data_IF_521657691399
#
_entry.id   IF_521657691399
#
_cell.length_a   1.000
_cell.length_b   1.000
_cell.length_c   1.000
_cell.angle_alpha   90.00
_cell.angle_beta   90.00
_cell.angle_gamma   90.00
#
_symmetry.space_group_name_H-M   'P 1'
#
loop_
_entity.id
_entity.type
_entity.pdbx_description
1 polymer ?
#
# COMPACT_ATOMS: atom_id res chain seq x y z
N UNK A 1 -7.44 28.13 -25.43
CA UNK A 1 -7.88 27.07 -26.62
C UNK A 1 -6.87 25.88 -26.06
N UNK A 2 -7.59 25.05 -25.71
CA UNK A 2 -7.23 23.95 -24.79
C UNK A 2 -6.93 22.65 -26.06
N UNK A 3 -7.56 22.57 -27.40
CA UNK A 3 -7.31 21.85 -28.14
C UNK A 3 -6.92 22.19 -29.38
N UNK A 4 -5.36 22.65 -29.03
CA UNK A 4 -4.22 23.26 -30.28
C UNK A 4 -2.99 22.45 -30.28
N UNK A 5 -2.32 22.56 -31.24
CA UNK A 5 -0.96 21.63 -31.18
C UNK A 5 -0.46 22.65 -31.95
N UNK A 6 0.65 23.54 -31.25
CA UNK A 6 1.25 24.87 -32.09
C UNK A 6 0.03 25.41 -32.99
N UNK A 7 0.19 25.06 -34.47
CA UNK A 7 -0.69 25.82 -35.17
C UNK A 7 -2.16 25.34 -35.73
N UNK A 8 -1.98 23.65 -35.31
CA UNK A 8 -2.85 23.06 -36.08
C UNK A 8 -4.29 22.75 -35.09
N UNK A 9 -5.29 22.85 -34.94
CA UNK A 9 -6.23 22.17 -34.07
C UNK A 9 -6.29 20.73 -34.19
N UNK A 10 -6.40 19.65 -33.26
CA UNK A 10 -6.73 18.70 -32.80
C UNK A 10 -8.12 18.28 -33.67
N UNK A 11 -7.95 16.94 -33.92
CA UNK A 11 -9.23 16.49 -34.75
C UNK A 11 -10.21 15.43 -33.61
N UNK A 12 -11.21 15.54 -33.57
CA UNK A 12 -11.96 15.00 -32.72
C UNK A 12 -13.01 13.87 -34.14
N UNK A 13 -13.48 12.55 -33.25
CA UNK A 13 -14.38 11.81 -33.87
C UNK A 13 -14.94 11.46 -33.05
N UNK A 14 -16.12 11.92 -33.34
CA UNK A 14 -17.51 11.48 -31.86
C UNK A 14 -17.82 9.73 -32.35
N UNK A 15 -17.88 9.08 -31.27
CA UNK A 15 -18.98 7.47 -31.54
C UNK A 15 -20.26 7.86 -31.76
N UNK A 16 -21.58 7.01 -32.33
CA UNK A 16 -22.99 7.61 -32.57
C UNK A 16 -23.63 7.11 -31.34
N UNK A 17 -23.07 6.09 -30.97
CA UNK A 17 -23.74 5.37 -29.65
C UNK A 17 -23.68 6.44 -28.18
N UNK A 18 -23.02 7.57 -28.61
CA UNK A 18 -22.67 8.63 -27.20
C UNK A 18 -23.72 9.16 -27.43
N UNK A 19 -24.63 9.11 -25.86
CA UNK A 19 -26.05 10.09 -26.08
C UNK A 19 -26.25 11.46 -26.74
N UNK A 20 -27.09 12.08 -27.71
CA UNK A 20 -27.28 12.79 -28.33
C UNK A 20 -27.17 13.99 -27.45
N UNK A 21 -27.63 14.48 -26.21
CA UNK A 21 -27.34 15.42 -25.56
C UNK A 21 -25.79 15.48 -24.96
N UNK A 22 -25.03 14.49 -24.85
CA UNK A 22 -23.89 14.62 -24.68
C UNK A 22 -22.97 14.96 -25.44
N UNK A 23 -23.13 14.08 -26.95
CA UNK A 23 -22.72 14.59 -28.64
C UNK A 23 -22.80 16.35 -28.69
N UNK A 24 -23.84 16.75 -27.96
CA UNK A 24 -24.16 18.41 -28.54
C UNK A 24 -23.00 18.80 -28.04
N UNK A 25 -23.19 18.83 -26.73
CA UNK A 25 -22.20 19.49 -25.49
C UNK A 25 -20.89 18.95 -25.87
N UNK A 26 -20.22 17.92 -25.90
CA UNK A 26 -18.72 17.80 -26.18
C UNK A 26 -18.74 18.61 -27.96
N UNK A 27 -18.83 18.36 -28.54
CA UNK A 27 -19.17 19.17 -29.93
C UNK A 27 -19.21 20.92 -29.69
N UNK A 28 -19.87 21.56 -28.70
CA UNK A 28 -19.71 22.55 -28.02
C UNK A 28 -18.29 23.33 -27.75
N UNK A 29 -18.04 22.03 -26.60
CA UNK A 29 -16.56 22.23 -25.84
C UNK A 29 -15.57 21.94 -26.77
N UNK A 30 -15.45 21.16 -27.43
CA UNK A 30 -14.38 20.78 -28.37
C UNK A 30 -14.32 22.03 -29.02
N UNK A 31 -15.32 22.78 -30.14
CA UNK A 31 -15.14 24.19 -31.19
C UNK A 31 -15.04 25.26 -30.05
N UNK A 32 -15.51 25.36 -28.87
CA UNK A 32 -15.02 26.74 -28.25
C UNK A 32 -13.46 26.74 -27.88
N UNK A 33 -13.13 25.15 -27.43
CA UNK A 33 -11.64 24.56 -27.07
C UNK A 33 -10.26 24.83 -28.02
N UNK A 34 -10.93 25.16 -29.47
CA UNK A 34 -10.29 25.46 -30.49
C UNK A 34 -9.75 23.93 -31.26
N UNK A 35 -11.01 23.14 -30.72
CA UNK A 35 -10.71 21.29 -31.60
C UNK A 35 -11.83 20.92 -33.05
N UNK A 36 -11.16 20.52 -34.16
CA UNK A 36 -12.30 20.55 -34.91
C UNK A 36 -12.63 18.86 -34.85
N UNK A 37 -13.89 18.76 -35.45
CA UNK A 37 -14.49 17.60 -35.40
C UNK A 37 -15.23 17.11 -36.93
N UNK A 38 -14.38 15.98 -37.26
CA UNK A 38 -14.02 15.23 -38.20
C UNK A 38 -15.58 14.13 -38.05
N UNK A 39 -15.89 13.82 -39.62
CA UNK A 39 -17.29 12.71 -39.48
C UNK A 39 -16.63 11.20 -39.74
N UNK A 40 -15.90 11.39 -39.91
CA UNK A 40 -14.73 10.08 -40.12
C UNK A 40 -14.09 9.83 -39.68
N UNK A 41 -13.05 8.81 -39.06
CA UNK A 41 -12.21 8.55 -38.08
C UNK A 41 -10.92 9.21 -38.63
N UNK A 42 -10.22 9.94 -37.62
CA UNK A 42 -9.03 10.93 -38.51
C UNK A 42 -7.84 10.12 -38.13
N UNK A 43 -7.26 10.69 -39.10
CA UNK A 43 -5.38 9.42 -39.21
C UNK A 43 -4.61 9.95 -37.94
N UNK A 44 -4.59 11.45 -37.31
CA UNK A 44 -4.49 11.60 -36.11
C UNK A 44 -5.21 12.52 -35.33
N UNK A 45 -5.57 12.35 -34.21
CA UNK A 45 -6.30 12.77 -33.20
C UNK A 45 -7.45 12.14 -32.29
N UNK A 46 -8.34 12.02 -31.92
CA UNK A 46 -9.03 11.62 -30.94
C UNK A 46 -10.17 11.29 -31.26
N UNK A 47 -10.56 9.73 -31.24
CA UNK A 47 -11.53 9.18 -31.26
C UNK A 47 -12.49 8.86 -29.78
N UNK A 48 -13.65 10.01 -29.89
CA UNK A 48 -13.98 9.96 -28.83
C UNK A 48 -15.46 8.60 -28.52
N UNK A 49 -14.98 7.85 -27.75
CA UNK A 49 -15.65 6.55 -27.36
C UNK A 49 -16.57 6.23 -26.18
N UNK A 50 -17.88 5.76 -26.11
CA UNK A 50 -18.74 5.47 -24.98
C UNK A 50 -17.90 3.84 -24.53
N UNK A 51 -17.20 3.88 -23.03
CA UNK A 51 -16.45 2.92 -22.86
C UNK A 51 -17.95 1.17 -22.94
N UNK A 52 -17.32 -0.23 -22.95
CA UNK A 52 -17.92 -0.61 -22.88
C UNK A 52 -19.54 -1.23 -23.73
N UNK A 53 -19.45 -0.25 -24.83
CA UNK A 53 -20.31 0.18 -26.43
C UNK A 53 -19.90 -1.09 -27.26
N UNK A 54 -20.40 -1.92 -27.75
CA UNK A 54 -19.79 -2.80 -28.89
C UNK A 54 -19.43 -2.11 -30.13
N UNK A 55 -19.51 -1.04 -30.61
CA UNK A 55 -19.02 -0.31 -31.66
C UNK A 55 -18.14 0.14 -30.92
N UNK A 56 -17.58 1.24 -29.93
CA UNK A 56 -16.19 1.06 -29.12
C UNK A 56 -15.36 0.13 -29.40
N UNK A 57 -15.72 -1.57 -29.24
CA UNK A 57 -15.00 -2.31 -29.38
C UNK A 57 -14.48 -2.53 -30.84
N UNK A 58 -15.80 -2.38 -31.65
CA UNK A 58 -15.41 -2.26 -33.66
C UNK A 58 -14.76 -1.22 -33.93
N UNK A 59 -14.75 0.17 -33.56
CA UNK A 59 -14.11 0.69 -33.53
C UNK A 59 -12.20 0.91 -33.27
N UNK A 60 -11.86 0.35 -32.45
CA UNK A 60 -10.80 -0.28 -31.58
C UNK A 60 -10.22 -1.39 -32.95
N UNK A 61 -11.21 -2.31 -33.17
CA UNK A 61 -10.43 -3.65 -33.98
C UNK A 61 -10.32 -3.52 -35.26
N UNK A 62 -11.30 -2.21 -35.74
CA UNK A 62 -11.18 -1.73 -37.06
C UNK A 62 -9.78 -0.68 -37.16
N UNK A 63 -9.75 0.31 -36.33
CA UNK A 63 -8.96 1.64 -36.78
C UNK A 63 -7.91 2.06 -35.14
N UNK A 64 -7.65 0.63 -34.62
CA UNK A 64 -6.55 0.52 -33.79
C UNK A 64 -5.30 -0.14 -35.00
N UNK A 65 -4.33 0.38 -35.18
CA UNK A 65 -2.75 -0.18 -35.56
C UNK A 65 -1.97 0.79 -35.29
N UNK A 66 -0.92 0.30 -34.72
CA UNK A 66 0.35 0.55 -34.47
C UNK A 66 1.18 1.53 -35.66
N UNK A 67 0.54 1.45 -36.67
CA UNK A 67 1.43 2.33 -37.87
C UNK A 67 0.66 3.20 -37.75
N UNK A 68 0.04 3.88 -36.91
CA UNK A 68 -0.86 5.18 -36.48
C UNK A 68 -0.52 5.56 -35.08
N UNK A 69 0.19 5.86 -34.61
CA UNK A 69 0.54 6.05 -33.34
C UNK A 69 -0.15 7.56 -32.81
N UNK A 70 -0.36 8.42 -33.66
CA UNK A 70 -0.99 9.98 -33.39
C UNK A 70 -2.82 9.65 -33.31
N UNK A 71 -2.99 8.30 -33.17
CA UNK A 71 -4.84 8.35 -33.20
C UNK A 71 -4.95 7.51 -31.88
N UNK A 72 -5.60 8.40 -30.86
CA UNK A 72 -6.09 7.75 -29.63
C UNK A 72 -7.39 8.25 -29.52
N UNK A 73 -7.97 6.38 -28.87
CA UNK A 73 -9.09 6.12 -28.83
C UNK A 73 -9.78 6.05 -26.75
N UNK A 74 -10.08 7.40 -26.42
CA UNK A 74 -10.17 8.05 -25.64
C UNK A 74 -11.53 7.93 -24.78
N UNK A 75 -11.96 7.62 -23.67
CA UNK A 75 -13.59 7.65 -23.51
C UNK A 75 -14.17 9.39 -23.60
N UNK A 76 -15.55 9.67 -24.15
CA UNK A 76 -16.29 10.82 -23.95
C UNK A 76 -16.13 11.76 -22.78
N UNK A 77 -15.68 10.95 -21.82
CA UNK A 77 -15.20 11.86 -20.73
C UNK A 77 -13.81 12.67 -20.79
N UNK A 78 -12.96 12.49 -21.74
CA UNK A 78 -11.84 13.06 -22.34
C UNK A 78 -11.88 14.60 -22.19
N UNK A 79 -12.69 15.04 -22.80
CA UNK A 79 -12.83 16.43 -22.99
C UNK A 79 -13.01 17.20 -21.88
N UNK A 80 -14.06 16.70 -20.83
CA UNK A 80 -14.31 17.47 -19.73
C UNK A 80 -12.99 16.87 -18.56
N UNK A 81 -12.49 16.39 -18.89
CA UNK A 81 -11.02 15.87 -18.04
C UNK A 81 -9.84 17.13 -18.41
N UNK A 82 -9.55 17.62 -19.96
CA UNK A 82 -8.80 18.43 -20.60
C UNK A 82 -9.46 19.64 -19.88
N UNK A 83 -10.60 20.28 -20.18
CA UNK A 83 -11.80 20.89 -19.71
C UNK A 83 -11.29 21.54 -18.10
N UNK A 84 -11.16 20.40 -17.34
CA UNK A 84 -10.96 20.80 -15.81
C UNK A 84 -9.69 20.49 -15.36
N UNK A 85 -8.64 20.23 -16.69
CA UNK A 85 -7.32 20.52 -16.26
C UNK A 85 -7.09 21.79 -17.13
N UNK A 86 -7.53 22.10 -17.41
CA UNK A 86 -7.06 24.05 -18.47
C UNK A 86 -5.86 23.06 -19.41
N UNK A 87 -6.02 22.03 -19.54
CA UNK A 87 -4.93 21.74 -20.53
C UNK A 87 -5.11 20.47 -21.32
N UNK A 88 -4.45 20.52 -22.51
CA UNK A 88 -4.79 19.26 -23.33
C UNK A 88 -3.77 17.89 -22.90
N UNK A 89 -4.73 17.04 -22.16
CA UNK A 89 -4.04 15.81 -21.28
C UNK A 89 -2.98 14.38 -22.49
N UNK A 90 -1.80 14.67 -22.70
CA UNK A 90 -1.29 13.68 -22.92
C UNK A 90 -1.31 12.49 -22.83
N UNK A 91 -1.83 11.46 -24.22
CA UNK A 91 -1.51 10.23 -24.22
C UNK A 91 -0.23 9.03 -23.62
N UNK A 92 0.26 9.76 -22.42
CA UNK A 92 2.02 9.20 -21.86
C UNK A 92 1.25 7.37 -21.43
N UNK A 93 0.57 7.16 -21.23
CA UNK A 93 0.49 5.59 -21.01
C UNK A 93 0.62 5.21 -22.17
N UNK A 94 1.17 5.03 -22.99
CA UNK A 94 0.86 4.40 -24.45
C UNK A 94 2.18 3.87 -24.94
N UNK A 95 2.49 2.88 -25.20
CA UNK A 95 3.47 1.85 -25.70
C UNK A 95 3.74 1.09 -27.03
N UNK A 96 4.11 2.01 -28.01
CA UNK A 96 4.05 1.39 -29.06
C UNK A 96 2.66 1.60 -29.76
N UNK A 97 1.93 2.55 -29.38
CA UNK A 97 0.23 2.65 -29.72
C UNK A 97 -0.28 2.36 -28.95
N UNK A 98 -0.25 1.24 -27.92
CA UNK A 98 -1.09 0.27 -27.15
C UNK A 98 -1.44 0.88 -26.22
N UNK A 99 -2.78 1.01 -25.18
CA UNK A 99 -2.12 1.64 -23.98
C UNK A 99 -1.75 0.18 -22.85
N UNK A 100 -0.90 1.18 -21.98
CA UNK A 100 -0.41 0.49 -21.05
C UNK A 100 -1.19 -0.31 -20.25
N UNK A 101 -1.00 -1.88 -19.77
CA UNK A 101 -2.08 -2.66 -19.07
C UNK A 101 -1.94 -2.68 -17.67
N UNK A 102 -2.60 -1.62 -16.90
CA UNK A 102 -2.38 -0.90 -15.95
C UNK A 102 -3.75 -1.96 -14.49
N UNK A 103 -2.48 -2.74 -13.59
CA UNK A 103 -3.41 -3.19 -12.05
C UNK A 103 -3.74 -2.24 -11.12
N UNK A 104 -4.64 -1.84 -11.00
CA UNK A 104 -4.83 -1.24 -9.49
C UNK A 104 -4.96 -1.89 -8.56
N UNK A 105 -4.34 -2.38 -7.91
CA UNK A 105 -4.41 -3.42 -6.54
C UNK A 105 -5.67 -2.91 -5.51
N UNK A 106 -5.60 -3.96 -4.91
CA UNK A 106 -6.84 -4.02 -3.86
C UNK A 106 -6.99 -3.72 -2.33
N UNK A 107 -5.55 -2.96 -2.11
CA UNK A 107 -4.69 -2.19 -1.27
C UNK A 107 -5.55 -0.93 -1.16
N UNK A 108 -5.57 -0.37 -2.29
CA UNK A 108 -6.65 0.87 -2.18
C UNK A 108 -7.59 1.13 -1.51
N UNK A 109 -7.91 1.45 -0.48
CA UNK A 109 -8.91 1.17 0.58
C UNK A 109 -10.46 2.17 -0.21
N UNK A 110 -9.96 3.03 -0.31
CA UNK A 110 -10.84 4.41 -0.61
C UNK A 110 -11.50 3.82 -1.98
N UNK A 111 -12.90 3.66 -2.56
CA UNK A 111 -13.37 3.25 -3.59
C UNK A 111 -13.21 4.71 -4.70
N UNK A 112 -13.07 5.66 -4.12
CA UNK A 112 -13.48 7.08 -4.92
C UNK A 112 -12.01 7.45 -5.68
N UNK A 113 -11.11 7.46 -4.48
CA UNK A 113 -9.76 7.02 -5.23
C UNK A 113 -9.15 6.43 -5.96
N UNK A 114 -9.60 5.33 -6.03
CA UNK A 114 -9.44 3.99 -7.19
C UNK A 114 -10.32 4.83 -8.24
N UNK A 115 -11.26 5.41 -8.16
CA UNK A 115 -11.97 5.27 -9.14
C UNK A 115 -11.33 6.46 -10.38
N UNK A 116 -10.81 7.39 -9.02
CA UNK A 116 -10.12 8.94 -9.81
C UNK A 116 -9.05 8.39 -10.31
N UNK A 117 -8.19 7.71 -9.77
CA UNK A 117 -7.04 7.28 -10.49
C UNK A 117 -6.92 6.95 -11.75
N UNK A 118 -8.42 5.31 -11.61
CA UNK A 118 -8.47 4.88 -12.80
C UNK A 118 -8.91 6.15 -14.03
N UNK A 119 -9.65 6.73 -13.70
CA UNK A 119 -10.41 7.66 -14.89
C UNK A 119 -8.93 8.46 -15.30
N UNK A 120 -7.94 8.94 -14.38
CA UNK A 120 -6.90 10.10 -14.83
C UNK A 120 -6.02 9.06 -15.78
N UNK A 121 -5.71 7.83 -15.59
CA UNK A 121 -4.68 6.58 -16.18
C UNK A 121 -5.62 6.38 -17.51
N UNK A 122 -7.04 6.01 -17.88
CA UNK A 122 -7.76 6.31 -18.85
C UNK A 122 -7.44 7.25 -19.84
N UNK A 123 -7.78 8.70 -19.36
CA UNK A 123 -7.47 9.91 -20.23
C UNK A 123 -5.75 10.53 -20.14
N UNK A 124 -5.34 9.35 -19.61
CA UNK A 124 -3.62 9.43 -20.12
C UNK A 124 -3.39 8.84 -21.09
N UNK A 125 -4.29 7.77 -21.51
CA UNK A 125 -3.76 6.85 -22.57
C UNK A 125 -3.59 5.41 -22.15
N UNK A 126 -3.55 4.91 -20.62
CA UNK A 126 -3.59 3.82 -20.24
C UNK A 126 -4.70 2.51 -19.88
N UNK A 127 -4.61 1.64 -19.94
CA UNK A 127 -5.67 0.66 -19.11
C UNK A 127 -6.06 0.20 -18.28
N UNK A 128 -6.49 0.78 -17.43
CA UNK A 128 -6.51 0.51 -15.54
C UNK A 128 -7.30 -0.90 -15.20
N UNK A 129 -7.85 -1.53 -16.24
CA UNK A 129 -8.81 -2.82 -15.82
C UNK A 129 -8.10 -3.67 -16.36
N UNK A 130 -6.47 -4.17 -16.33
CA UNK A 130 -5.75 -5.05 -16.83
C UNK A 130 -5.65 -5.75 -15.16
N UNK A 131 -6.29 -7.69 -15.59
CA UNK A 131 -6.05 -8.30 -14.67
C UNK A 131 -4.64 -8.64 -14.14
N UNK A 132 -3.95 -8.77 -13.08
CA UNK A 132 -3.16 -8.88 -12.44
C UNK A 132 -2.10 -9.99 -13.35
N UNK A 133 -2.07 -10.68 -13.88
CA UNK A 133 -1.39 -11.38 -14.49
C UNK A 133 -1.05 -11.43 -16.06
N UNK A 134 -1.38 -9.60 -16.22
CA UNK A 134 -1.19 -9.36 -17.70
C UNK A 134 -0.82 -7.77 -17.26
N UNK A 135 -0.65 -7.51 -16.32
CA UNK A 135 -0.58 -6.65 -16.12
C UNK A 135 1.26 -6.02 -15.77
N UNK A 136 1.38 -4.90 -16.96
CA UNK A 136 2.89 -4.41 -17.07
C UNK A 136 2.98 -3.24 -15.97
N UNK A 137 1.75 -2.88 -15.57
CA UNK A 137 2.42 -1.99 -13.97
C UNK A 137 1.54 -2.29 -12.82
N UNK A 138 1.50 -2.96 -12.13
CA UNK A 138 0.81 -2.55 -10.81
C UNK A 138 0.74 -1.93 -9.83
N UNK A 139 0.00 -1.16 -9.51
CA UNK A 139 -0.10 0.08 -8.44
C UNK A 139 -1.02 -0.33 -6.96
N UNK A 140 0.32 -0.53 -6.45
CA UNK A 140 -0.34 -0.63 -5.04
C UNK A 140 -0.08 0.41 -3.87
N UNK A 141 -0.31 0.30 -2.79
CA UNK A 141 -0.44 1.28 -1.67
C UNK A 141 0.62 1.15 -0.43
N UNK A 142 1.83 2.51 -1.10
CA UNK A 142 2.86 2.36 -0.59
C UNK A 142 3.03 2.01 1.50
N UNK A 143 1.80 2.36 2.04
CA UNK A 143 1.20 2.63 3.22
C UNK A 143 1.31 1.43 4.17
N UNK A 144 1.17 0.10 2.93
CA UNK A 144 0.52 -1.23 3.09
C UNK A 144 1.73 -2.38 3.26
N UNK A 145 1.91 -2.99 4.32
CA UNK A 145 3.19 -4.42 4.04
C UNK A 145 2.55 -5.19 2.38
N UNK A 146 1.23 -5.12 1.48
CA UNK A 146 1.27 -5.83 0.37
C UNK A 146 2.32 -5.47 -0.38
N UNK A 147 2.71 -3.79 -0.43
CA UNK A 147 3.47 -3.16 -1.58
C UNK A 147 4.70 -4.12 -1.73
N UNK A 148 5.03 -4.31 -0.02
CA UNK A 148 6.73 -4.73 -0.29
C UNK A 148 6.22 -6.23 -0.94
N UNK A 149 5.38 -6.89 -0.56
CA UNK A 149 5.30 -8.21 -0.85
C UNK A 149 5.00 -8.14 -2.47
N UNK A 150 4.18 -7.47 -2.92
CA UNK A 150 4.66 -7.20 -4.53
C UNK A 150 5.57 -6.98 -5.08
N UNK A 151 6.15 -6.21 -4.72
CA UNK A 151 7.74 -6.11 -5.36
C UNK A 151 8.34 -7.07 -5.15
N UNK A 152 8.94 -7.81 -4.11
CA UNK A 152 9.45 -9.47 -3.88
C UNK A 152 9.17 -10.33 -4.63
N UNK A 153 7.60 -10.01 -4.86
CA UNK A 153 6.73 -11.20 -5.83
C UNK A 153 6.96 -10.98 -7.12
N UNK A 154 7.28 -9.92 -7.44
CA UNK A 154 7.36 -9.89 -8.77
C UNK A 154 8.92 -9.52 -9.92
N UNK A 155 10.44 -9.26 -8.63
CA UNK A 155 11.13 -8.71 -8.33
C UNK A 155 11.90 -9.37 -9.55
N UNK A 156 11.89 -10.89 -10.14
CA UNK A 156 12.46 -11.77 -10.93
C UNK A 156 11.70 -11.78 -12.23
N UNK A 157 10.89 -10.99 -12.63
CA UNK A 157 9.91 -10.84 -13.78
C UNK A 157 9.76 -9.75 -14.64
N UNK A 158 10.68 -9.72 -15.43
CA UNK A 158 11.06 -8.63 -16.82
C UNK A 158 9.55 -8.08 -16.84
N UNK A 159 9.56 -6.89 -17.52
CA UNK A 159 8.65 -5.83 -17.50
C UNK A 159 7.18 -6.01 -17.11
N UNK A 160 7.44 -6.03 -15.65
CA UNK A 160 6.92 -6.21 -14.70
C UNK A 160 6.77 -5.06 -13.45
N UNK A 161 6.28 -3.76 -13.45
CA UNK A 161 6.71 -2.40 -12.66
C UNK A 161 5.60 -2.73 -11.12
N UNK A 162 6.06 -2.77 -10.18
CA UNK A 162 5.57 -2.27 -9.05
C UNK A 162 5.66 -0.83 -8.26
N UNK A 163 4.73 -0.16 -8.80
CA UNK A 163 4.46 1.86 -8.46
C UNK A 163 3.48 2.06 -7.76
N UNK A 164 3.87 3.23 -6.82
CA UNK A 164 2.82 3.40 -5.57
C UNK A 164 1.68 4.29 -6.58
N UNK A 165 0.71 4.85 -5.99
CA UNK A 165 -0.42 5.64 -6.82
C UNK A 165 0.09 7.11 -7.30
N UNK A 166 0.96 7.07 -6.73
CA UNK A 166 1.69 8.97 -6.55
C UNK A 166 2.97 8.72 -8.17
N UNK A 167 2.90 7.83 -8.84
CA UNK A 167 3.67 7.43 -9.77
C UNK A 167 2.97 8.20 -11.01
N UNK A 168 1.71 8.04 -11.07
CA UNK A 168 0.56 8.23 -12.05
C UNK A 168 0.68 10.29 -12.09
N UNK A 169 0.82 10.36 -10.60
CA UNK A 169 0.74 11.63 -10.27
C UNK A 169 2.14 12.39 -11.03
N UNK A 170 3.14 12.18 -11.05
CA UNK A 170 4.16 12.34 -11.62
C UNK A 170 4.72 12.20 -12.90
N UNK A 171 4.25 10.57 -13.50
CA UNK A 171 4.20 10.71 -15.09
C UNK A 171 3.46 11.53 -15.59
N UNK A 172 2.14 11.78 -14.81
CA UNK A 172 1.18 12.99 -15.75
C UNK A 172 1.88 14.22 -16.17
N UNK A 173 2.66 14.72 -14.62
CA UNK A 173 3.07 16.19 -14.40
C UNK A 173 4.59 16.12 -15.06
N UNK A 174 5.46 15.39 -15.40
CA UNK A 174 6.39 15.37 -16.34
C UNK A 174 6.08 14.93 -17.67
N UNK A 175 4.70 14.63 -18.07
CA UNK A 175 4.77 14.11 -19.25
C UNK A 175 5.45 13.10 -20.19
N UNK A 176 6.08 12.09 -19.10
CA UNK A 176 7.40 10.87 -19.47
C UNK A 176 6.46 9.77 -18.46
N UNK A 177 6.13 8.91 -19.05
CA UNK A 177 6.62 7.54 -17.85
C UNK A 177 7.95 6.79 -18.02
N UNK A 178 8.08 7.21 -16.43
CA UNK A 178 9.39 7.01 -15.99
C UNK A 178 9.46 6.04 -14.93
N UNK A 179 9.37 5.00 -15.02
CA UNK A 179 9.51 3.65 -13.43
C UNK A 179 10.35 3.89 -12.45
N UNK A 180 10.12 3.83 -11.25
CA UNK A 180 11.09 3.54 -10.24
C UNK A 180 12.31 2.98 -10.30
N UNK A 181 13.17 3.40 -10.08
CA UNK A 181 15.14 2.40 -10.38
C UNK A 181 14.73 1.69 -9.50
N UNK A 182 15.06 0.20 -9.56
CA UNK A 182 15.20 -1.12 -8.99
C UNK A 182 16.54 -0.91 -8.61
N UNK A 183 16.64 0.00 -7.03
CA UNK A 183 18.12 -0.09 -6.62
C UNK A 183 18.45 -1.28 -5.98
N UNK A 184 19.66 -1.55 -6.43
CA UNK A 184 20.21 -3.05 -6.28
C UNK A 184 20.47 -2.80 -4.96
N UNK A 185 19.93 -3.31 -3.94
CA UNK A 185 20.71 -3.34 -2.38
C UNK A 185 21.85 -4.75 -2.76
N UNK A 186 23.06 -3.91 -2.39
CA UNK A 186 24.40 -5.26 -2.81
C UNK A 186 23.88 -5.72 -1.23
N UNK A 187 24.08 -7.03 -1.23
CA UNK A 187 23.53 -8.00 -0.15
C UNK A 187 24.56 -7.98 0.36
N UNK A 188 24.42 -7.48 2.25
CA UNK A 188 25.11 -6.97 2.80
C UNK A 188 26.40 -8.21 3.11
N UNK A 189 27.80 -7.11 2.60
CA UNK A 189 28.77 -7.76 2.67
C UNK A 189 30.06 -7.03 2.40
N UNK A 190 31.24 -7.22 3.32
CA UNK A 190 32.44 -6.38 3.44
C UNK A 190 32.46 -7.43 1.68
N UNK A 191 33.13 -5.63 1.15
CA UNK A 191 34.49 -6.37 -0.23
C UNK A 191 35.66 -6.94 0.26
N UNK A 192 35.89 -7.71 -0.76
CA UNK A 192 36.94 -8.86 -0.22
C UNK A 192 38.16 -7.90 -0.49
N UNK A 193 38.72 -8.05 0.40
CA UNK A 193 39.60 -7.09 0.49
C UNK A 193 39.66 -5.95 1.52
N UNK A 194 38.62 -5.49 1.84
CA UNK A 194 38.18 -3.97 2.94
C UNK A 194 38.78 -4.87 4.30
N UNK A 195 39.75 -4.42 4.80
CA UNK A 195 40.42 -4.53 5.96
C UNK A 195 39.17 -4.22 6.97
N UNK A 196 38.88 -5.44 8.21
CA UNK A 196 37.81 -4.86 9.38
C UNK A 196 38.19 -3.37 9.81
N UNK A 197 37.95 -2.41 10.22
CA UNK A 197 38.13 -1.45 10.73
C UNK A 197 38.57 -1.90 12.02
N UNK A 198 39.79 -1.96 13.17
CA UNK A 198 40.43 -2.46 13.94
C UNK A 198 39.42 -1.16 14.74
N UNK A 199 39.04 -1.45 16.00
CA UNK A 199 38.82 -0.64 17.22
C UNK A 199 39.89 0.04 17.54
N UNK A 200 39.73 1.50 17.61
CA UNK A 200 41.36 1.90 18.42
C UNK A 200 40.82 1.97 20.27
N UNK A 201 41.92 2.38 20.92
CA UNK A 201 41.37 2.79 22.26
C UNK A 201 40.85 4.14 22.75
N UNK A 202 40.95 4.91 21.05
CA UNK A 202 40.09 6.37 20.86
C UNK A 202 38.55 5.98 20.86
N UNK A 203 38.43 5.33 20.40
CA UNK A 203 37.12 4.29 19.65
C UNK A 203 36.29 4.05 21.39
N UNK A 204 36.89 3.27 21.89
CA UNK A 204 36.45 2.60 22.90
C UNK A 204 36.43 3.89 24.29
N UNK A 205 37.03 4.58 23.91
CA UNK A 205 37.21 5.85 25.38
C UNK A 205 35.74 6.38 24.90
N UNK A 206 35.87 6.90 23.48
CA UNK A 206 34.40 7.68 23.03
C UNK A 206 33.01 6.95 23.34
N UNK A 207 33.02 6.05 23.24
CA UNK A 207 31.91 4.51 23.65
C UNK A 207 31.73 4.39 24.93
N UNK A 208 33.06 4.68 25.83
CA UNK A 208 32.63 4.97 27.48
C UNK A 208 32.12 5.93 27.54
N UNK A 209 32.53 7.42 26.64
CA UNK A 209 31.88 8.53 27.13
C UNK A 209 30.86 8.28 27.17
N UNK A 210 29.59 8.26 25.54
CA UNK A 210 28.82 7.51 25.19
C UNK A 210 27.87 7.34 26.28
N UNK A 211 28.46 5.98 26.58
CA UNK A 211 27.42 4.67 27.57
C UNK A 211 27.81 5.90 28.81
N UNK A 212 28.52 6.59 29.43
CA UNK A 212 28.63 7.15 30.39
C UNK A 212 27.35 8.15 30.59
N UNK A 213 27.18 8.94 29.58
CA UNK A 213 26.22 10.32 29.45
C UNK A 213 24.58 9.83 29.48
N UNK A 214 24.64 8.18 28.78
CA UNK A 214 23.05 7.87 28.68
C UNK A 214 22.70 6.77 29.66
N UNK A 215 23.84 5.69 30.26
CA UNK A 215 23.55 4.80 30.96
C UNK A 215 24.61 5.23 32.74
N UNK A 216 25.08 5.77 33.07
CA UNK A 216 25.66 5.87 34.26
C UNK A 216 25.99 5.20 34.79
N UNK A 217 24.76 4.01 35.51
CA UNK A 217 25.25 2.95 36.63
C UNK A 217 24.79 1.74 35.77
N UNK A 218 25.63 0.44 36.17
CA UNK A 218 25.71 -0.87 35.60
C UNK A 218 24.31 -1.73 35.69
N UNK A 219 24.22 -1.03 37.15
CA UNK A 219 22.51 -1.80 37.64
C UNK A 219 21.50 -1.54 37.03
N UNK A 220 21.32 -0.09 36.60
CA UNK A 220 20.35 0.06 36.25
C UNK A 220 19.72 -1.23 34.94
N UNK A 221 20.82 -1.62 34.64
CA UNK A 221 20.86 -2.56 32.96
C UNK A 221 21.36 -1.62 31.88
N UNK A 222 20.74 -2.02 30.61
CA UNK A 222 20.34 -1.96 29.30
C UNK A 222 21.62 -1.73 28.40
N UNK A 223 22.79 -1.15 29.29
CA UNK A 223 23.95 -0.99 28.06
C UNK A 223 24.07 -2.18 27.12
N UNK A 224 23.50 -2.88 27.10
CA UNK A 224 23.80 -3.85 25.97
C UNK A 224 22.18 -4.36 25.17
N UNK A 225 21.89 -3.34 25.32
CA UNK A 225 20.33 -3.15 24.54
C UNK A 225 20.44 -2.59 23.02
N UNK A 226 20.03 -2.89 21.77
CA UNK A 226 20.29 -2.55 20.53
C UNK A 226 19.80 -0.85 20.13
N UNK A 227 18.77 -0.32 20.89
CA UNK A 227 18.45 0.78 21.30
C UNK A 227 19.26 1.44 21.25
N UNK A 228 20.42 1.49 22.25
CA UNK A 228 21.26 2.49 22.61
C UNK A 228 22.48 2.64 21.13
N UNK A 229 22.85 1.33 20.88
CA UNK A 229 24.05 1.74 19.60
C UNK A 229 23.36 2.09 18.27
N UNK A 230 21.73 1.64 18.26
CA UNK A 230 20.98 2.52 17.15
C UNK A 230 21.39 3.95 17.34
N UNK A 231 20.86 4.45 18.29
CA UNK A 231 21.07 6.10 18.82
C UNK A 231 22.13 6.50 18.39
N UNK A 232 23.09 5.59 18.96
CA UNK A 232 25.05 6.10 18.57
C UNK A 232 24.72 6.40 17.22
N UNK A 233 24.33 5.66 16.81
CA UNK A 233 24.45 5.60 14.87
C UNK A 233 23.71 6.69 14.27
N UNK A 234 22.58 6.71 14.97
CA UNK A 234 22.16 8.14 14.00
C UNK A 234 22.11 9.35 14.27
N UNK A 235 23.71 9.73 15.69
CA UNK A 235 24.25 11.02 15.78
C UNK A 235 25.49 10.79 14.87
N UNK A 236 25.04 9.99 14.29
CA UNK A 236 26.71 9.76 13.04
C UNK A 236 27.01 10.98 12.22
N UNK A 237 26.04 11.38 12.18
CA UNK A 237 25.96 12.92 11.04
C UNK A 237 26.21 14.15 12.09
N UNK A 238 25.90 14.27 13.02
CA UNK A 238 26.43 15.49 13.96
C UNK A 238 27.50 15.61 14.27
N UNK A 239 28.31 16.64 14.54
CA UNK A 239 29.54 17.36 14.32
C UNK A 239 29.79 16.99 15.97
N UNK A 240 31.47 16.25 15.66
CA UNK A 240 32.11 15.16 17.09
C UNK A 240 31.58 13.83 17.04
N UNK A 241 30.98 13.01 16.11
CA UNK A 241 30.23 11.61 16.10
C UNK A 241 30.50 11.49 15.25
N UNK A 242 31.47 11.55 14.23
CA UNK A 242 32.34 10.82 12.44
C UNK A 242 32.33 9.53 13.43
N UNK A 243 33.34 9.81 14.54
CA UNK A 243 33.80 8.27 14.48
C UNK A 243 32.86 7.22 14.58
N UNK A 244 31.75 7.12 14.88
CA UNK A 244 30.49 6.15 15.30
C UNK A 244 30.40 5.35 14.09
N UNK A 245 30.50 6.06 12.79
CA UNK A 245 30.52 5.46 11.37
C UNK A 245 31.48 4.65 11.22
N UNK A 246 32.50 4.34 11.91
CA UNK A 246 33.84 3.86 11.19
C UNK A 246 33.15 2.22 11.36
N UNK A 247 32.10 1.81 12.53
CA UNK A 247 31.76 0.65 13.00
C UNK A 247 30.36 0.70 12.82
N UNK A 248 29.29 -0.37 12.38
CA UNK A 248 27.99 -1.11 12.76
C UNK A 248 27.69 -1.25 14.10
N UNK A 249 26.53 -0.46 14.89
CA UNK A 249 25.64 -0.16 15.98
C UNK A 249 25.82 -1.83 16.58
N UNK A 250 25.87 -3.05 15.75
CA UNK A 250 26.01 -4.34 15.95
C UNK A 250 27.61 -4.52 16.38
N UNK A 251 28.52 -4.02 15.69
CA UNK A 251 30.07 -4.25 16.40
C UNK A 251 30.53 -3.10 17.12
N UNK A 252 29.52 -2.24 17.32
CA UNK A 252 30.23 -1.30 18.97
C UNK A 252 28.96 -2.10 19.98
N UNK A 253 28.25 -2.95 19.66
CA UNK A 253 27.56 -3.59 20.72
C UNK A 253 28.22 -4.55 21.40
N UNK A 254 28.23 -5.31 20.23
CA UNK A 254 29.54 -6.25 20.48
C UNK A 254 31.02 -6.49 20.64
N UNK A 255 31.80 -4.90 20.25
CA UNK A 255 32.69 -4.48 21.81
C UNK A 255 32.68 -4.35 22.91
N UNK A 256 31.80 -4.11 23.34
CA UNK A 256 31.15 -3.70 24.55
C UNK A 256 30.74 -5.09 25.31
N UNK A 257 30.21 -5.43 24.65
CA UNK A 257 29.61 -7.03 25.47
C UNK A 257 30.97 -7.76 25.76
N UNK A 258 32.29 -7.90 24.55
CA UNK A 258 32.98 -8.74 25.16
C UNK A 258 34.34 -7.98 25.82
N UNK A 259 34.04 -6.78 25.94
CA UNK A 259 35.09 -5.87 27.12
C UNK A 259 34.73 -5.36 28.36
N UNK A 260 32.90 -5.91 28.40
CA UNK A 260 32.39 -5.13 29.42
C UNK A 260 33.21 -4.79 30.88
N UNK A 261 34.00 -5.56 31.24
CA UNK A 261 34.61 -5.87 32.26
C UNK A 261 35.32 -4.68 32.47
N UNK A 262 36.06 -4.38 31.23
CA UNK A 262 37.61 -3.52 31.29
C UNK A 262 36.74 -2.14 30.97
N UNK A 263 35.84 -1.93 29.81
CA UNK A 263 34.84 -0.42 29.82
C UNK A 263 34.53 -0.03 30.55
N UNK A 264 33.61 -1.21 31.43
CA UNK A 264 32.83 -0.50 32.48
C UNK A 264 33.56 0.20 33.56
N UNK A 265 34.67 -0.50 34.08
CA UNK A 265 35.83 0.49 34.66
C UNK A 265 35.83 1.83 34.30
N UNK A 266 36.60 2.05 32.98
CA UNK A 266 36.34 2.95 32.57
C UNK A 266 35.47 3.81 32.19
N UNK A 267 33.89 3.50 32.49
CA UNK A 267 32.59 4.12 32.14
C UNK A 267 32.52 4.50 33.57
N UNK A 268 32.90 3.97 34.93
CA UNK A 268 32.58 4.31 36.14
C UNK A 268 33.73 5.25 36.75
N UNK A 269 35.04 5.29 36.26
CA UNK A 269 35.93 6.60 36.35
C UNK A 269 35.27 7.57 35.67
N UNK A 270 35.33 7.82 34.45
CA UNK A 270 33.95 9.33 34.32
C UNK A 270 32.74 9.30 34.40
N UNK A 271 31.73 8.54 35.05
CA UNK A 271 30.65 8.94 35.80
C UNK A 271 31.17 9.88 37.15
N UNK A 272 32.23 9.12 37.63
CA UNK A 272 32.79 9.92 39.15
C UNK A 272 32.85 11.09 38.64
N UNK A 273 34.23 11.18 37.40
CA UNK A 273 34.85 12.37 37.08
C UNK A 273 33.68 13.77 36.82
N UNK A 274 32.35 12.84 36.34
CA UNK A 274 31.41 13.86 35.55
C UNK A 274 30.44 14.62 36.82
N UNK A 275 30.46 13.52 38.13
CA UNK A 275 29.56 13.65 39.58
C UNK A 275 28.08 13.64 39.00
N UNK A 276 28.03 12.96 37.84
CA UNK A 276 26.40 12.59 38.14
C UNK A 276 26.05 11.97 39.23
N UNK A 277 25.16 12.68 39.75
CA UNK A 277 24.04 12.63 40.93
C UNK A 277 22.95 11.58 40.41
N UNK A 278 22.29 9.91 41.15
CA UNK A 278 21.78 8.74 40.44
C UNK A 278 20.56 9.51 40.77
N UNK A 279 19.86 9.84 39.69
CA UNK A 279 18.89 10.68 39.38
C UNK A 279 18.19 11.95 38.78
N UNK A 280 19.33 12.32 38.32
CA UNK A 280 19.76 13.87 37.38
C UNK A 280 18.49 13.47 35.91
N UNK A 281 18.03 14.09 35.48
CA UNK A 281 17.05 14.31 34.21
C UNK A 281 18.02 14.10 33.39
N UNK A 282 18.47 13.23 32.65
CA UNK A 282 19.06 12.54 31.37
C UNK A 282 19.30 11.15 30.99
N UNK A 283 18.73 10.60 32.63
CA UNK A 283 20.05 9.01 32.38
C UNK A 283 18.33 8.62 31.23
N UNK A 284 18.44 7.60 30.99
CA UNK A 284 17.91 6.18 29.70
C UNK A 284 17.47 5.45 30.56
N UNK A 285 15.77 6.04 31.02
CA UNK A 285 15.31 5.23 31.82
C UNK A 285 14.94 5.97 33.20
N UNK A 286 13.71 6.77 33.31
CA UNK A 286 13.21 6.86 34.12
C UNK A 286 13.13 5.25 34.63
N UNK A 287 13.68 5.06 36.14
CA UNK A 287 13.29 3.66 36.61
C UNK A 287 11.63 3.58 36.47
N UNK A 288 11.18 2.83 35.77
CA UNK A 288 9.62 2.38 35.75
C UNK A 288 9.49 1.81 37.05
N UNK A 289 8.90 2.67 38.26
CA UNK A 289 8.45 1.94 39.16
C UNK A 289 7.12 0.97 37.82
N UNK A 290 6.45 -0.05 38.88
CA UNK A 290 6.18 -1.44 37.64
C UNK A 290 4.10 -0.32 37.81
N UNK A 291 4.09 1.15 37.71
CA UNK A 291 2.61 1.35 37.38
C UNK A 291 2.02 0.87 35.62
N UNK A 292 1.13 0.43 35.12
CA UNK A 292 0.61 0.14 34.37
C UNK A 292 0.45 1.03 32.92
N UNK A 293 0.92 0.19 31.45
CA UNK A 293 0.98 1.37 30.72
C UNK A 293 0.28 1.96 30.21
N UNK A 294 0.20 3.64 29.96
CA UNK A 294 -0.42 4.14 28.97
C UNK A 294 0.51 4.57 28.13
N UNK A 295 0.31 4.45 26.92
CA UNK A 295 0.44 5.22 25.34
C UNK A 295 0.59 6.14 24.74
N UNK A 296 1.45 7.32 24.50
CA UNK A 296 1.30 8.47 23.83
C UNK A 296 1.70 7.98 22.58
N UNK A 297 1.19 9.09 21.44
CA UNK A 297 1.28 8.93 19.92
C UNK A 297 2.47 9.74 19.43
N UNK A 298 3.16 9.19 18.20
CA UNK A 298 3.23 9.57 17.32
C UNK A 298 2.98 10.92 16.65
N UNK A 299 4.03 11.52 15.98
CA UNK A 299 3.79 12.52 15.59
C UNK A 299 4.36 13.35 13.95
N UNK A 300 4.00 13.25 12.95
CA UNK A 300 4.92 14.83 12.05
C UNK A 300 5.98 14.01 10.97
N UNK A 301 4.98 13.97 10.11
CA UNK A 301 4.95 13.62 8.73
C UNK A 301 3.62 13.80 8.21
N UNK A 302 2.71 14.27 8.55
CA UNK A 302 1.07 14.78 8.23
C UNK A 302 0.88 15.83 7.33
N UNK A 303 1.14 16.55 7.12
CA UNK A 303 1.38 17.87 6.41
C UNK A 303 1.21 18.34 5.27
N UNK A 304 2.14 17.27 4.69
CA UNK A 304 1.84 17.24 2.75
C UNK A 304 1.27 16.14 2.20
N UNK A 305 1.10 15.03 3.29
CA UNK A 305 -0.10 14.33 3.01
C UNK A 305 -1.60 14.37 3.22
N UNK A 306 -1.87 15.61 4.24
CA UNK A 306 -2.96 15.83 4.38
C UNK A 306 -3.16 16.83 3.19
N UNK A 307 -2.59 17.49 2.29
CA UNK A 307 -2.97 18.86 1.76
C UNK A 307 -3.42 17.98 0.59
N UNK A 308 -2.57 17.09 0.20
CA UNK A 308 -2.88 16.03 -0.92
C UNK A 308 -4.31 15.06 -1.01
N UNK A 309 -4.33 14.69 0.28
CA UNK A 309 -5.84 13.74 0.52
C UNK A 309 -7.05 14.74 0.67
N UNK A 310 -6.89 15.94 0.79
CA UNK A 310 -8.06 17.36 1.03
C UNK A 310 -8.33 17.77 -0.59
N UNK A 311 -6.95 18.12 -1.13
CA UNK A 311 -7.22 17.70 -2.83
C UNK A 311 -7.96 16.85 -3.30
N UNK A 312 -7.85 15.94 -2.99
CA UNK A 312 -8.49 14.51 -4.07
C UNK A 312 -9.82 14.10 -3.38
N UNK A 313 -9.93 14.81 -2.19
CA UNK A 313 -11.30 14.94 -1.98
C UNK A 313 -12.36 15.67 -1.98
N UNK A 314 -11.78 16.86 -2.26
CA UNK A 314 -12.25 18.44 -2.90
C UNK A 314 -12.62 18.01 -4.32
N UNK A 315 -11.70 17.83 -5.28
CA UNK A 315 -12.07 17.16 -6.37
C UNK A 315 -13.67 15.90 -6.77
N UNK A 316 -13.46 14.93 -5.40
CA UNK A 316 -14.37 14.03 -5.63
C UNK A 316 -15.92 14.53 -5.19
N UNK A 317 -16.17 15.84 -4.73
CA UNK A 317 -17.09 16.81 -3.91
C UNK A 317 -17.85 17.46 -4.95
N UNK A 318 -17.04 17.35 -5.99
CA UNK A 318 -17.66 18.34 -6.99
C UNK A 318 -18.25 17.61 -8.19
N UNK A 319 -19.14 16.68 -8.36
CA UNK A 319 -19.74 15.64 -9.23
C UNK A 319 -21.02 15.76 -8.53
N UNK A 320 -21.88 16.41 -9.72
CA UNK A 320 -23.11 16.39 -9.36
C UNK A 320 -23.47 15.01 -9.86
N UNK A 321 -24.34 13.97 -9.15
CA UNK A 321 -25.12 12.86 -9.60
C UNK A 321 -26.21 12.83 -9.75
N UNK A 322 -26.63 13.20 -11.22
CA UNK A 322 -27.58 13.08 -11.91
C UNK A 322 -27.63 11.77 -12.81
N UNK A 323 -27.98 10.75 -12.21
CA UNK A 323 -28.24 9.40 -12.59
C UNK A 323 -30.22 9.02 -12.92
N UNK A 324 -30.98 9.38 -13.95
CA UNK A 324 -31.97 9.00 -13.96
C UNK A 324 -32.39 7.44 -13.68
N UNK A 325 -32.69 6.79 -12.82
CA UNK A 325 -33.16 6.02 -12.31
C UNK A 325 -34.65 5.64 -13.26
N UNK A 326 -34.64 5.11 -14.04
CA UNK A 326 -36.26 3.98 -15.12
C UNK A 326 -35.65 3.20 -15.83
N UNK A 327 -35.07 1.89 -15.93
CA UNK A 327 -35.35 1.28 -17.32
C UNK A 327 -36.31 -0.01 -16.88
N UNK A 328 -37.05 -0.74 -17.34
CA UNK A 328 -37.94 -1.59 -17.24
C UNK A 328 -37.17 -2.88 -17.93
N UNK A 329 -37.16 -3.96 -16.85
CA UNK A 329 -36.31 -5.14 -17.98
C UNK A 329 -37.44 -5.97 -18.49
N UNK A 330 -37.35 -6.42 -19.66
CA UNK A 330 -38.46 -7.49 -20.18
C UNK A 330 -38.49 -8.84 -19.77
N UNK A 331 -39.14 -9.43 -19.71
CA UNK A 331 -38.96 -11.10 -19.04
C UNK A 331 -38.67 -11.97 -20.01
N UNK A 332 -37.79 -13.03 -19.69
CA UNK A 332 -37.92 -14.05 -20.45
C UNK A 332 -38.25 -14.78 -22.06
N UNK A 333 -36.73 -14.92 -22.18
CA UNK A 333 -37.13 -16.48 -22.98
C UNK A 333 -36.22 -17.53 -22.71
N UNK A 334 -36.82 -18.94 -22.75
CA UNK A 334 -36.26 -19.92 -22.74
C UNK A 334 -35.81 -20.34 -23.80
N UNK A 335 -34.80 -21.59 -23.94
CA UNK A 335 -34.20 -22.11 -24.79
C UNK A 335 -34.76 -23.36 -24.81
N UNK A 336 -35.31 -23.78 -25.64
CA UNK A 336 -35.48 -25.33 -26.41
C UNK A 336 -34.38 -26.25 -26.66
N UNK A 337 -34.93 -27.73 -26.23
CA UNK A 337 -33.54 -28.61 -26.63
C UNK A 337 -33.23 -29.21 -27.93
N UNK A 338 -32.53 -29.15 -28.44
CA UNK A 338 -31.49 -29.87 -29.96
C UNK A 338 -30.64 -30.83 -30.02
N UNK A 339 -30.88 -31.86 -30.38
CA UNK A 339 -30.16 -32.97 -30.06
C UNK A 339 -29.00 -33.35 -30.54
N UNK A 340 -28.30 -34.24 -29.80
CA UNK A 340 -26.47 -35.00 -29.66
C UNK A 340 -26.47 -34.79 -31.29
N UNK A 341 -25.07 -34.57 -31.64
CA UNK A 341 -24.27 -35.25 -32.33
C UNK A 341 -22.73 -34.70 -31.57
N UNK A 342 -22.01 -35.82 -32.16
CA UNK A 342 -21.10 -36.54 -31.34
C UNK A 342 -19.43 -35.70 -31.58
N UNK A 343 -18.68 -35.49 -30.74
CA UNK A 343 -17.51 -34.93 -30.97
C UNK A 343 -16.52 -35.18 -29.38
N UNK A 344 -15.81 -36.21 -29.40
CA UNK A 344 -14.89 -36.23 -28.23
C UNK A 344 -14.01 -34.93 -28.11
N UNK A 345 -13.78 -34.71 -27.14
CA UNK A 345 -12.21 -34.24 -26.44
C UNK A 345 -11.80 -35.08 -24.92
N UNK A 346 -10.66 -35.21 -25.24
CA UNK A 346 -9.82 -35.82 -24.20
C UNK A 346 -9.67 -35.42 -22.80
N UNK A 347 -10.22 -36.04 -21.92
CA UNK A 347 -10.04 -35.81 -20.72
C UNK A 347 -8.86 -35.65 -19.92
N UNK A 348 -8.06 -34.77 -19.78
CA UNK A 348 -6.65 -34.83 -18.71
C UNK A 348 -7.46 -34.69 -17.57
N UNK A 349 -7.01 -36.25 -16.64
CA UNK A 349 -7.85 -36.72 -15.38
C UNK A 349 -7.55 -35.40 -14.18
N UNK A 350 -8.06 -34.48 -13.53
CA UNK A 350 -7.77 -33.37 -12.50
C UNK A 350 -7.93 -34.05 -11.27
N UNK A 351 -6.88 -34.85 -10.68
CA UNK A 351 -6.61 -35.35 -9.64
C UNK A 351 -7.40 -34.63 -8.04
N UNK A 352 -8.52 -35.30 -7.84
CA UNK A 352 -9.42 -34.49 -6.79
C UNK A 352 -8.52 -35.24 -4.95
N UNK A 353 -8.48 -33.91 -4.63
CA UNK A 353 -7.74 -33.95 -3.07
C UNK A 353 -8.50 -34.66 -2.17
N UNK A 354 -8.91 -35.96 -1.82
CA UNK A 354 -9.65 -36.31 -0.54
C UNK A 354 -9.62 -35.34 0.84
N UNK A 355 -10.73 -35.02 1.22
CA UNK A 355 -11.07 -34.17 2.33
C UNK A 355 -11.21 -35.35 3.45
N UNK A 356 -10.19 -36.08 4.61
CA UNK A 356 -10.45 -37.41 5.33
C UNK A 356 -11.22 -36.73 6.36
N UNK A 357 -12.22 -37.74 6.74
CA UNK A 357 -12.75 -37.93 7.60
C UNK A 357 -12.57 -39.15 8.48
N UNK A 358 -11.89 -39.07 9.45
CA UNK A 358 -11.45 -40.65 10.01
C UNK A 358 -10.52 -41.21 10.76
N UNK A 359 -10.32 -42.10 11.78
CA UNK A 359 -9.08 -42.45 12.53
C UNK A 359 -8.42 -43.46 11.32
N UNK A 360 -7.79 -43.14 10.90
CA UNK A 360 -6.85 -43.95 10.30
C UNK A 360 -4.70 -43.20 10.28
N UNK A 361 -4.59 -44.81 10.54
CA UNK A 361 -3.03 -44.14 11.30
C UNK A 361 -2.33 -43.99 9.38
N UNK A 362 -1.83 -42.43 10.26
CA UNK A 362 -0.64 -42.09 9.36
C UNK A 362 -0.18 -42.43 8.21
N UNK A 363 0.47 -42.12 6.95
CA UNK A 363 1.42 -43.22 6.46
C UNK A 363 3.08 -42.94 6.41
N UNK A 364 3.56 -43.87 6.19
CA UNK A 364 5.01 -44.79 6.67
C UNK A 364 5.89 -43.59 6.57
N UNK A 365 5.92 -42.56 6.20
CA UNK A 365 6.47 -41.77 5.46
C UNK A 365 6.89 -40.22 6.44
N UNK A 366 5.97 -40.31 7.31
CA UNK A 366 5.71 -39.18 8.45
C UNK A 366 6.81 -39.86 9.46
N UNK A 367 7.37 -40.98 9.57
CA UNK A 367 7.78 -41.90 10.62
C UNK A 367 9.82 -41.85 10.44
N UNK A 368 10.08 -41.11 9.94
CA UNK A 368 12.09 -41.19 9.82
C UNK A 368 12.60 -40.66 11.12
N UNK A 369 12.63 -41.55 11.82
CA UNK A 369 13.71 -41.75 12.81
C UNK A 369 14.93 -41.49 12.44
N UNK A 370 15.95 -40.79 12.31
CA UNK A 370 17.46 -41.32 12.34
C UNK A 370 18.31 -41.63 13.99
N UNK A 371 18.74 -43.26 13.88
CA UNK A 371 19.04 -43.36 14.98
C UNK A 371 20.41 -42.96 14.89
N UNK A 372 20.74 -42.43 16.57
CA UNK A 372 22.28 -41.85 17.37
C UNK A 372 21.96 -42.50 18.07
N UNK A 373 22.75 -43.87 18.45
CA UNK A 373 23.30 -44.65 19.50
C UNK A 373 23.71 -43.94 21.05
N UNK A 374 23.72 -44.81 22.04
CA UNK A 374 24.15 -44.47 23.50
C UNK A 374 23.92 -43.13 23.82
N UNK A 375 23.92 -42.71 25.41
CA UNK A 375 23.98 -43.44 26.95
C UNK A 375 23.00 -43.57 27.80
N UNK A 376 22.44 -43.95 28.34
CA UNK A 376 21.65 -44.20 29.67
C UNK A 376 22.39 -43.23 31.07
N UNK A 377 20.91 -42.09 31.17
CA UNK A 377 20.81 -42.82 33.00
C UNK A 377 19.59 -42.53 33.55
N UNK A 378 19.60 -42.19 34.38
CA UNK A 378 17.80 -42.32 35.06
C UNK A 378 17.71 -41.56 35.94
N UNK A 379 16.49 -40.94 35.92
CA UNK A 379 15.85 -40.49 36.30
C UNK A 379 14.01 -40.69 36.46
N UNK A 380 13.01 -40.17 36.96
CA UNK A 380 11.71 -40.67 37.40
C UNK A 380 10.68 -39.70 37.13
N UNK A 381 9.73 -40.21 36.68
CA UNK A 381 8.17 -39.68 36.57
C UNK A 381 7.48 -38.60 37.38
N UNK A 382 6.93 -38.20 36.55
CA UNK A 382 5.33 -37.52 37.14
C UNK A 382 5.39 -36.47 37.95
N UNK A 383 4.33 -35.25 37.16
CA UNK A 383 3.33 -34.18 36.98
C UNK A 383 2.65 -34.06 35.98
N UNK A 384 1.39 -34.25 36.13
CA UNK A 384 0.16 -34.30 35.38
C UNK A 384 -0.17 -32.71 35.39
N UNK A 385 -0.40 -32.16 34.11
CA UNK A 385 -0.76 -30.59 33.76
C UNK A 385 -1.50 -30.40 34.12
N UNK A 386 -2.22 -29.64 35.05
CA UNK A 386 -3.27 -28.50 35.75
C UNK A 386 -3.85 -27.70 34.55
N UNK A 387 -5.00 -28.06 34.52
CA UNK A 387 -6.17 -27.24 33.82
C UNK A 387 -5.62 -25.45 33.73
N UNK A 388 -5.42 -24.90 32.69
CA UNK A 388 -5.28 -23.51 32.86
C UNK A 388 -6.92 -22.78 32.51
N UNK A 389 -6.77 -22.10 33.84
CA UNK A 389 -7.89 -20.45 33.41
C UNK A 389 -7.70 -19.72 32.14
N UNK A 390 -9.08 -19.43 31.85
CA UNK A 390 -8.92 -18.99 30.76
C UNK A 390 -8.35 -17.50 30.82
N UNK A 391 -7.36 -16.91 30.02
CA UNK A 391 -6.50 -15.91 29.79
C UNK A 391 -7.48 -14.85 29.30
N UNK A 392 -8.25 -13.58 30.09
CA UNK A 392 -8.70 -12.61 29.25
C UNK A 392 -7.92 -12.49 27.95
N UNK A 393 -9.08 -12.77 27.15
CA UNK A 393 -8.35 -12.63 25.48
C UNK A 393 -8.25 -10.76 25.32
N UNK A 394 -6.81 -10.49 24.68
CA UNK A 394 -6.73 -9.03 24.20
C UNK A 394 -7.64 -8.84 23.37
N UNK A 395 -8.46 -8.39 23.58
CA UNK A 395 -9.46 -7.77 22.47
C UNK A 395 -8.39 -6.70 21.53
N UNK A 396 -8.05 -6.33 20.60
CA UNK A 396 -7.60 -5.66 19.52
C UNK A 396 -8.29 -4.07 20.12
N UNK A 397 -8.06 -2.77 19.75
CA UNK A 397 -7.57 -1.44 19.90
C UNK A 397 -8.93 -1.02 19.10
N UNK A 398 -9.25 -1.38 18.22
CA UNK A 398 -10.67 -1.32 17.13
C UNK A 398 -11.71 -1.66 18.10
N UNK A 399 -11.75 -3.43 17.83
CA UNK A 399 -12.52 -3.62 18.60
C UNK A 399 -13.17 -2.97 20.18
N UNK A 400 -12.47 -2.50 20.45
CA UNK A 400 -13.14 -2.17 22.04
C UNK A 400 -13.54 -0.40 21.63
N UNK A 401 -13.00 0.15 20.81
CA UNK A 401 -13.09 1.40 20.27
C UNK A 401 -14.84 1.19 19.38
N UNK A 402 -15.02 -0.13 18.47
CA UNK A 402 -17.02 0.15 17.94
C UNK A 402 -17.43 -0.86 19.29
N UNK A 403 -17.18 -1.48 20.41
CA UNK A 403 -17.97 -1.98 21.80
C UNK A 403 -17.92 -1.01 22.19
N UNK A 404 -17.32 0.50 22.34
CA UNK A 404 -17.90 1.61 22.98
C UNK A 404 -18.87 2.55 22.48
N UNK A 405 -18.42 2.53 20.97
CA UNK A 405 -20.13 3.13 20.14
C UNK A 405 -21.12 2.76 19.91
N UNK A 406 -20.84 1.50 19.88
CA UNK A 406 -22.46 0.26 20.67
C UNK A 406 -23.04 0.31 21.85
N UNK A 407 -22.22 0.73 22.29
CA UNK A 407 -22.74 0.82 24.31
C UNK A 407 -22.99 2.37 24.46
N UNK A 408 -22.76 2.90 23.40
CA UNK A 408 -22.71 4.64 24.45
C UNK A 408 -23.79 5.19 23.51
N UNK A 409 -24.19 4.21 21.95
CA UNK A 409 -25.06 4.72 20.72
C UNK A 409 -26.14 3.47 20.94
N UNK A 410 -26.23 2.71 22.14
CA UNK A 410 -27.36 1.59 22.20
C UNK A 410 -27.35 0.82 20.82
N UNK A 411 -26.64 0.73 19.81
CA UNK A 411 -26.81 0.13 18.83
C UNK A 411 -25.97 -1.38 18.57
N UNK A 412 -26.46 -2.40 18.42
CA UNK A 412 -25.48 -3.83 18.00
C UNK A 412 -23.89 -3.12 17.58
N UNK A 413 -23.08 -4.29 18.00
CA UNK A 413 -21.92 -3.94 17.76
C UNK A 413 -21.69 -4.58 15.96
N UNK A 414 -22.30 -5.36 15.54
CA UNK A 414 -22.37 -5.51 14.18
C UNK A 414 -22.75 -4.34 13.47
N UNK A 415 -23.64 -4.09 14.02
CA UNK A 415 -24.18 -2.41 12.95
C UNK A 415 -22.84 -1.63 12.89
N UNK A 416 -22.54 -1.32 13.96
CA UNK A 416 -21.06 -0.09 14.31
C UNK A 416 -20.11 -0.98 13.35
N UNK A 417 -19.88 -1.97 13.43
CA UNK A 417 -18.54 -3.11 12.93
C UNK A 417 -18.99 -2.40 11.05
N UNK A 418 -19.80 -2.89 10.80
CA UNK A 418 -20.67 -3.19 9.11
C UNK A 418 -19.97 -1.58 8.75
N UNK A 419 -20.53 -0.58 9.37
CA UNK A 419 -20.10 0.43 8.83
C UNK A 419 -18.84 1.31 8.88
N UNK A 420 -18.11 0.85 10.39
CA UNK A 420 -16.83 1.24 10.41
C UNK A 420 -15.92 0.10 9.06
N UNK A 421 -16.59 -0.97 8.46
CA UNK A 421 -15.76 -1.57 7.44
C UNK A 421 -15.97 -0.63 5.99
N UNK A 422 -16.81 0.04 5.96
CA UNK A 422 -17.35 0.76 4.88
C UNK A 422 -15.87 2.19 4.61
N UNK A 423 -16.13 2.28 6.03
CA UNK A 423 -15.71 4.03 6.09
C UNK A 423 -13.70 4.34 6.47
N UNK A 424 -13.38 3.06 7.47
CA UNK A 424 -12.23 2.91 8.38
C UNK A 424 -11.84 4.13 8.91
N UNK A 425 -12.91 5.16 9.34
CA UNK A 425 -12.53 5.89 10.37
C UNK A 425 -13.68 5.85 11.60
N UNK A 426 -12.61 5.78 12.58
CA UNK A 426 -13.68 5.71 14.19
C UNK A 426 -14.76 7.10 14.39
N UNK A 427 -14.46 8.17 14.02
CA UNK A 427 -14.40 9.52 14.81
C UNK A 427 -16.18 9.34 13.96
N UNK A 428 -15.61 9.13 12.76
CA UNK A 428 -17.42 9.54 11.46
C UNK A 428 -18.31 8.39 11.66
N UNK A 429 -17.54 7.54 12.03
CA UNK A 429 -18.35 6.00 13.12
C UNK A 429 -19.57 6.22 13.88
N UNK A 430 -18.55 7.40 15.19
CA UNK A 430 -19.31 7.73 15.97
C UNK A 430 -20.20 8.75 16.09
N UNK A 431 -19.52 9.36 15.05
CA UNK A 431 -20.63 10.68 14.92
C UNK A 431 -22.15 10.40 13.95
N UNK A 432 -21.63 9.45 12.58
CA UNK A 432 -22.81 9.14 12.16
C UNK A 432 -24.01 8.28 13.41
N UNK A 433 -23.20 7.60 14.09
CA UNK A 433 -24.55 6.29 15.33
C UNK A 433 -25.06 7.80 16.17
N UNK A 434 -24.57 8.45 16.38
CA UNK A 434 -24.83 9.43 17.62
C UNK A 434 -25.89 10.71 16.76
N UNK A 435 -25.84 10.81 15.66
CA UNK A 435 -27.16 11.76 14.92
C UNK A 435 -28.10 10.64 14.64
N UNK A 436 -27.84 9.16 14.47
CA UNK A 436 -29.10 8.34 14.41
C UNK A 436 -29.43 8.04 15.79
N UNK A 437 -29.17 8.21 16.95
CA UNK A 437 -30.12 8.08 18.51
C UNK A 437 -30.34 9.08 18.48
N UNK A 438 -29.65 10.33 17.98
CA UNK A 438 -30.57 11.74 18.24
C UNK A 438 -32.14 12.12 17.54
N UNK A 439 -32.02 11.48 16.52
CA UNK A 439 -33.38 11.96 15.29
C UNK A 439 -34.18 10.39 16.06
N UNK A 440 -33.93 9.30 16.91
CA UNK A 440 -34.62 8.43 17.39
C UNK A 440 -35.51 9.03 18.65
N UNK A 441 -34.83 9.60 19.15
CA UNK A 441 -35.09 9.92 21.05
C UNK A 441 -35.70 11.28 20.07
N UNK A 442 -35.66 12.28 19.32
CA UNK A 442 -36.49 12.85 18.61
C UNK A 442 -37.99 12.97 18.18
N UNK A 443 -37.82 11.23 17.08
CA UNK A 443 -38.92 11.07 16.78
C UNK A 443 -39.72 10.32 17.92
N UNK A 444 -39.19 9.81 19.39
CA UNK A 444 -39.27 9.06 20.35
C UNK A 444 -39.31 9.37 21.51
N UNK A 445 -39.67 10.65 22.00
CA UNK A 445 -39.81 10.95 23.74
C UNK A 445 -40.22 10.15 24.64
N UNK A 446 -39.29 9.88 25.76
CA UNK A 446 -39.91 9.13 26.51
C UNK A 446 -40.90 9.88 27.38
#
# INVERSE_FOLDING_TARGET
MIFYDGDTQIKFFIQRDVPQDVMQELTKIIQEQGGRIEEKVPRQGYVLIAPGTAEAHRLRSCWFSPDRPGRFFVPYTFVEACKNAGAHLKQIFTEGGMPIPIHIHSSFCNPNARASLSDRIIHSGGDPNAPLTSARVILADPNTPIFQTLIKSNENKPGVFVESYMWVKKCIESGVVAYTPVVFKNPGGRRKGEERTQFSDDDDRLLCQWIAQKIPFKETGGRTGNKLYQQLIDLGDEDGYNWVRRHTWQSWRERYKKNAERLDVTIAAIVAELKLEPGEKGQYGYVREKHPKKRKPGVKDEQDEMALREELEALAAQRPLSVPANIPFPPELMPTPIPAASSEPRREEEEDWPILIGNLKPPAWASGKRHASIEAEDHPAKRPRTNSSAAPEQLHVVDTGLRKIAQETKFTIEEVQAFFDKTGEMEVTRNRFQAMRAMISKMFPE
#
